data_IF_578566926543
#
_entry.id   IF_578566926543
#
_cell.length_a   1.000
_cell.length_b   1.000
_cell.length_c   1.000
_cell.angle_alpha   90.00
_cell.angle_beta   90.00
_cell.angle_gamma   90.00
#
_symmetry.space_group_name_H-M   'P 1'
#
loop_
_entity.id
_entity.type
_entity.pdbx_description
1 polymer ?
#
# COMPACT_ATOMS: atom_id res chain seq x y z
N UNK A 1 18.30 -15.38 -15.63
CA UNK A 1 18.01 -14.31 -14.94
C UNK A 1 17.87 -13.00 -15.43
N UNK A 2 16.45 -12.56 -15.41
CA UNK A 2 16.10 -11.41 -14.92
C UNK A 2 14.82 -11.34 -14.53
N UNK A 3 14.70 -11.18 -13.26
CA UNK A 3 13.68 -10.67 -12.08
C UNK A 3 11.84 -10.98 -12.69
N UNK A 4 11.56 -11.73 -12.59
CA UNK A 4 10.83 -13.07 -11.64
C UNK A 4 9.61 -11.83 -11.09
N UNK A 5 8.52 -12.15 -11.87
CA UNK A 5 7.21 -10.96 -10.20
C UNK A 5 6.99 -9.76 -11.09
N UNK A 6 5.93 -9.87 -11.98
CA UNK A 6 5.34 -9.16 -12.80
C UNK A 6 3.71 -9.58 -12.89
N UNK A 7 3.20 -8.70 -12.25
CA UNK A 7 1.34 -9.17 -12.37
C UNK A 7 0.70 -10.40 -11.84
N UNK A 8 0.78 -10.68 -10.33
CA UNK A 8 -0.75 -11.24 -9.94
C UNK A 8 -1.73 -10.79 -9.89
N UNK A 9 -2.78 -11.87 -10.55
CA UNK A 9 -4.22 -11.20 -10.71
C UNK A 9 -5.27 -10.00 -9.47
N UNK A 10 -5.48 -9.03 -10.24
CA UNK A 10 -6.63 -7.79 -9.50
C UNK A 10 -7.48 -7.86 -8.16
N UNK A 11 -7.32 -7.54 -7.15
CA UNK A 11 -8.98 -6.73 -6.92
C UNK A 11 -7.89 -6.64 -5.78
N UNK A 12 -7.64 -6.20 -4.80
CA UNK A 12 -6.97 -6.34 -3.27
C UNK A 12 -6.12 -4.75 -3.09
N UNK A 13 -7.24 -3.64 -3.97
CA UNK A 13 -6.97 -2.45 -4.37
C UNK A 13 -7.43 -2.19 -2.50
N UNK A 14 -6.36 -1.59 -1.93
CA UNK A 14 -7.05 -1.55 -0.38
C UNK A 14 -6.63 0.05 -0.21
N UNK A 15 -7.85 1.07 0.59
CA UNK A 15 -7.16 2.30 0.84
C UNK A 15 -5.80 2.36 2.09
N UNK A 16 -5.45 3.63 2.81
CA UNK A 16 -4.95 3.67 3.56
C UNK A 16 -5.43 2.96 4.79
N UNK A 17 -6.56 3.80 5.13
CA UNK A 17 -7.33 3.00 6.19
C UNK A 17 -7.30 1.63 6.29
N UNK A 18 -7.72 1.05 5.19
CA UNK A 18 -8.07 -0.61 4.99
C UNK A 18 -6.96 -1.27 5.49
N UNK A 19 -5.36 -0.56 4.57
CA UNK A 19 -4.13 -1.29 4.68
C UNK A 19 -3.86 -1.40 6.98
N UNK A 20 -4.01 0.15 7.29
CA UNK A 20 -4.05 0.29 8.41
C UNK A 20 -4.80 -0.77 9.60
N UNK A 21 -5.54 -1.15 8.98
CA UNK A 21 -6.73 -2.06 9.66
C UNK A 21 -6.13 -3.55 9.60
N UNK A 22 -5.50 -3.79 8.63
CA UNK A 22 -5.02 -5.25 8.13
C UNK A 22 -3.65 -5.29 8.75
N UNK A 23 -2.80 -4.24 8.59
CA UNK A 23 -1.23 -4.07 9.65
C UNK A 23 -1.23 -4.28 11.45
N UNK A 24 -2.73 -3.85 11.82
CA UNK A 24 -2.99 -3.42 12.87
C UNK A 24 -2.24 -2.12 13.23
N UNK A 25 -2.07 -0.88 12.65
CA UNK A 25 -1.28 0.34 12.89
C UNK A 25 -2.45 1.00 12.96
N UNK A 26 -1.62 2.23 13.06
CA UNK A 26 -2.79 3.67 12.95
C UNK A 26 -2.55 4.54 11.67
N UNK A 27 -3.72 4.56 11.17
CA UNK A 27 -3.95 5.25 9.73
C UNK A 27 -2.47 6.77 10.19
N UNK A 28 -2.43 7.65 10.81
CA UNK A 28 -0.91 8.01 10.98
C UNK A 28 0.15 7.37 10.10
N UNK A 29 0.29 6.29 11.22
CA UNK A 29 1.87 5.56 10.68
C UNK A 29 1.63 5.02 9.10
N UNK A 30 0.42 5.03 8.96
CA UNK A 30 0.89 4.30 7.54
C UNK A 30 0.78 5.64 6.26
N UNK A 31 -0.45 6.73 6.42
CA UNK A 31 0.05 7.75 5.51
C UNK A 31 1.50 8.37 6.23
N UNK A 32 2.42 8.49 7.31
CA UNK A 32 3.83 8.34 7.51
C UNK A 32 4.22 7.38 6.35
N UNK A 33 4.40 6.71 6.57
CA UNK A 33 5.28 5.19 5.45
C UNK A 33 4.75 5.61 4.19
N UNK A 34 3.48 5.81 3.64
CA UNK A 34 3.21 5.98 2.26
C UNK A 34 3.85 7.15 1.82
N UNK A 35 4.07 8.43 2.55
CA UNK A 35 4.86 9.81 2.45
C UNK A 35 5.72 9.41 2.52
N UNK A 36 6.88 9.21 3.06
CA UNK A 36 8.34 8.59 3.50
C UNK A 36 8.69 7.62 2.16
N UNK A 37 7.75 6.56 2.14
CA UNK A 37 8.45 5.61 1.10
C UNK A 37 8.28 6.50 -0.20
N UNK A 38 7.21 6.97 -0.48
CA UNK A 38 6.85 8.17 -1.52
C UNK A 38 5.90 7.09 -2.75
N UNK A 39 5.21 6.52 -1.80
CA UNK A 39 4.14 5.15 -2.41
C UNK A 39 3.10 6.23 -3.55
N UNK A 40 3.27 5.95 -4.55
CA UNK A 40 2.00 6.52 -5.48
C UNK A 40 0.55 5.30 -5.00
N UNK A 41 -0.43 5.96 -4.86
CA UNK A 41 -1.31 5.01 -5.41
C UNK A 41 -1.86 4.62 -6.69
N UNK A 42 -2.07 3.29 -6.52
CA UNK A 42 -2.48 2.18 -7.93
C UNK A 42 -3.73 2.76 -8.90
N UNK A 43 -4.43 3.13 -7.63
CA UNK A 43 -6.20 4.33 -7.81
C UNK A 43 -6.19 4.69 -7.42
N UNK A 44 -6.93 5.99 -7.57
CA UNK A 44 -7.77 7.39 -7.17
C UNK A 44 -8.98 7.17 -7.22
N UNK A 45 -9.93 7.28 -6.45
CA UNK A 45 -11.26 7.47 -6.50
C UNK A 45 -11.76 8.28 -5.45
N UNK A 46 -11.76 9.70 -6.87
CA UNK A 46 -12.12 11.10 -5.54
C UNK A 46 -11.00 11.44 -5.12
N UNK A 47 -11.29 11.29 -3.00
CA UNK A 47 -10.23 11.94 -3.04
C UNK A 47 -9.92 10.53 -2.02
N UNK A 48 -10.03 9.22 -2.14
CA UNK A 48 -9.85 8.27 -1.33
C UNK A 48 -8.56 7.75 -2.68
N UNK A 49 -7.36 7.48 -2.04
CA UNK A 49 -6.28 6.89 -2.65
C UNK A 49 -6.53 5.22 -2.34
N UNK A 50 -6.15 4.82 -3.21
CA UNK A 50 -6.13 3.08 -3.14
C UNK A 50 -4.56 2.61 -3.50
N UNK A 51 -4.10 1.84 -3.00
CA UNK A 51 -2.80 1.47 -2.78
C UNK A 51 -3.04 -0.38 -2.68
N UNK A 52 -2.12 -0.70 -4.06
CA UNK A 52 -2.25 -2.31 -4.28
C UNK A 52 -1.51 -3.24 -3.16
N UNK A 53 -1.55 -4.53 -2.94
CA UNK A 53 -0.77 -5.60 -2.57
C UNK A 53 0.83 -4.73 -2.26
N UNK A 54 1.60 -4.65 -3.48
CA UNK A 54 2.77 -4.01 -3.88
C UNK A 54 3.29 -2.55 -2.89
N UNK A 55 2.29 -1.71 -2.59
CA UNK A 55 2.03 -0.50 -1.12
C UNK A 55 2.00 -1.15 -0.02
N UNK A 56 0.87 -2.32 0.10
CA UNK A 56 0.72 -2.66 0.85
C UNK A 56 2.27 -3.64 1.61
N UNK A 57 3.03 -4.25 0.79
CA UNK A 57 3.95 -4.82 1.33
C UNK A 57 5.56 -3.93 1.71
N UNK A 58 5.65 -2.68 1.31
CA UNK A 58 5.98 -1.63 1.39
C UNK A 58 6.11 -0.81 2.39
N UNK A 59 4.86 -0.59 2.95
CA UNK A 59 4.41 0.30 4.30
C UNK A 59 4.26 -1.34 5.29
N UNK A 60 4.47 -1.99 5.11
CA UNK A 60 4.61 -3.60 6.26
C UNK A 60 5.83 -3.73 6.77
N UNK A 61 6.78 -3.46 5.26
CA UNK A 61 8.34 -3.46 5.73
C UNK A 61 8.58 -2.10 6.35
N UNK A 62 8.17 -0.73 5.81
CA UNK A 62 8.82 -0.01 6.78
C UNK A 62 8.24 0.43 7.85
N UNK A 63 6.97 -0.26 8.72
CA UNK A 63 6.72 -0.69 9.93
C UNK A 63 7.12 -1.58 11.26
N UNK A 64 8.24 -2.32 10.19
CA UNK A 64 9.18 -3.30 10.92
C UNK A 64 9.74 -2.91 11.65
#
# INVERSE_FOLDING_TARGET
MAKKDAAASGSDLSTAANIAKDLGVSDGKVKKAIAELKLAPDAKKGVCCYYGPAAKKKIAAALK
#
